data_IF_332031590250
#
_entry.id   IF_332031590250
#
_cell.length_a   1.000
_cell.length_b   1.000
_cell.length_c   1.000
_cell.angle_alpha   90.00
_cell.angle_beta   90.00
_cell.angle_gamma   90.00
#
_symmetry.space_group_name_H-M   'P 1'
#
loop_
_entity.id
_entity.type
_entity.pdbx_description
1 polymer ?
#
# COMPACT_ATOMS: atom_id res chain seq x y z
N UNK A 1 -21.99 75.49 -18.67
CA UNK A 1 -21.39 76.38 -17.39
C UNK A 1 -21.30 75.29 -16.33
N UNK A 2 -20.40 73.98 -16.02
CA UNK A 2 -19.24 74.03 -15.47
C UNK A 2 -19.60 74.26 -14.40
N UNK A 3 -19.19 73.18 -13.45
CA UNK A 3 -18.21 72.74 -12.06
C UNK A 3 -17.94 71.98 -12.27
N UNK A 4 -16.22 71.39 -12.14
CA UNK A 4 -15.62 70.34 -11.80
C UNK A 4 -15.44 69.58 -10.64
N UNK A 5 -15.18 68.47 -10.80
CA UNK A 5 -14.66 67.04 -10.15
C UNK A 5 -13.18 67.71 -9.07
N UNK A 6 -12.86 68.01 -8.43
CA UNK A 6 -11.52 67.90 -7.55
C UNK A 6 -11.83 67.39 -6.50
N UNK A 7 -10.60 66.77 -5.87
CA UNK A 7 -10.74 65.67 -4.48
C UNK A 7 -11.80 64.42 -4.79
N UNK A 8 -11.16 63.40 -5.10
CA UNK A 8 -10.06 62.51 -4.41
C UNK A 8 -9.04 61.78 -5.16
N UNK A 9 -7.73 62.22 -5.55
CA UNK A 9 -6.72 61.28 -6.09
C UNK A 9 -5.46 61.95 -5.22
N UNK A 10 -5.48 61.41 -4.37
CA UNK A 10 -4.41 61.76 -3.07
C UNK A 10 -4.08 60.79 -2.57
N UNK A 11 -3.87 59.59 -2.54
CA UNK A 11 -2.79 58.53 -1.73
C UNK A 11 -2.89 57.29 -2.43
N UNK A 12 -1.57 57.71 -3.89
CA UNK A 12 -1.55 56.49 -4.77
C UNK A 12 0.03 57.34 -5.08
N UNK A 13 1.13 57.74 -4.13
CA UNK A 13 2.32 57.75 -3.99
C UNK A 13 2.94 58.40 -3.16
N UNK A 14 3.34 57.56 -2.23
CA UNK A 14 4.11 57.88 -0.85
C UNK A 14 4.22 56.82 -0.23
N UNK A 15 4.69 55.73 -0.24
CA UNK A 15 5.61 54.40 0.55
C UNK A 15 6.69 53.92 -0.58
N UNK A 16 7.32 54.40 -1.56
CA UNK A 16 8.39 54.46 -1.97
C UNK A 16 9.88 55.15 -1.48
N UNK A 17 10.64 54.34 -1.09
CA UNK A 17 11.99 55.65 -0.53
C UNK A 17 11.93 56.02 0.58
N UNK A 18 13.37 55.78 1.54
CA UNK A 18 13.79 56.17 2.82
C UNK A 18 12.79 55.19 3.70
N UNK A 19 13.86 54.35 4.55
CA UNK A 19 14.99 54.40 4.81
C UNK A 19 15.02 52.83 5.38
N UNK A 20 16.26 51.28 4.90
CA UNK A 20 17.35 51.94 5.00
C UNK A 20 18.68 51.94 6.04
N UNK A 21 18.64 50.16 6.57
CA UNK A 21 19.27 50.08 7.20
C UNK A 21 19.65 49.27 8.80
N UNK A 22 19.73 48.36 9.15
CA UNK A 22 20.38 47.80 10.37
C UNK A 22 19.74 46.62 11.13
N UNK A 23 20.60 45.35 10.89
CA UNK A 23 19.75 44.21 12.17
C UNK A 23 19.15 43.47 11.50
N UNK A 24 19.50 42.92 10.78
CA UNK A 24 20.37 41.47 10.26
C UNK A 24 20.48 41.13 11.87
N UNK A 25 19.94 39.58 12.36
CA UNK A 25 20.30 38.61 13.23
C UNK A 25 19.11 37.21 12.68
N UNK A 26 20.55 36.27 12.40
CA UNK A 26 19.83 34.73 12.62
C UNK A 26 18.78 34.08 11.96
N UNK A 27 19.05 34.01 10.22
CA UNK A 27 18.42 33.06 9.72
C UNK A 27 20.10 32.88 8.81
N UNK A 28 20.61 31.74 9.41
CA UNK A 28 21.71 30.77 8.87
C UNK A 28 21.04 30.18 7.64
N UNK A 29 21.34 30.10 6.49
CA UNK A 29 21.28 28.54 5.51
C UNK A 29 21.80 28.01 5.89
N UNK A 30 21.33 26.58 6.27
CA UNK A 30 22.29 25.69 6.50
C UNK A 30 22.71 25.17 4.96
N UNK A 31 24.04 25.88 4.37
CA UNK A 31 24.49 25.00 3.03
C UNK A 31 24.83 23.70 4.09
N UNK A 32 23.87 22.84 3.23
CA UNK A 32 24.36 21.51 3.47
C UNK A 32 25.60 21.70 2.10
N UNK A 33 26.83 22.10 2.95
CA UNK A 33 27.30 21.57 2.26
C UNK A 33 27.98 20.14 2.70
N UNK A 34 27.22 19.43 1.92
CA UNK A 34 27.69 17.74 1.50
C UNK A 34 29.07 18.21 1.19
N UNK A 35 30.08 17.40 2.08
CA UNK A 35 31.23 16.53 1.19
C UNK A 35 30.50 16.37 -0.25
N UNK A 36 30.52 15.74 -1.17
CA UNK A 36 30.51 15.11 -2.50
C UNK A 36 31.27 14.55 -2.05
N UNK A 37 31.96 13.14 -1.28
CA UNK A 37 32.21 11.90 -0.81
C UNK A 37 31.31 11.11 -1.67
N UNK A 38 30.79 11.39 -2.75
CA UNK A 38 31.31 10.53 -3.56
C UNK A 38 32.72 10.62 -4.20
N UNK A 39 33.11 9.30 -3.29
CA UNK A 39 34.59 8.91 -3.65
C UNK A 39 33.45 8.14 -5.32
N UNK A 40 33.98 8.95 -6.14
CA UNK A 40 33.31 8.37 -7.82
C UNK A 40 34.32 7.20 -7.99
N UNK A 41 33.67 6.13 -7.52
CA UNK A 41 33.99 4.65 -7.66
C UNK A 41 33.58 4.47 -9.24
N UNK A 42 34.02 5.26 -10.29
CA UNK A 42 33.59 4.72 -11.66
C UNK A 42 33.90 3.30 -11.34
N UNK A 43 32.27 2.74 -11.87
CA UNK A 43 32.48 1.45 -12.19
C UNK A 43 32.93 1.68 -13.88
N UNK A 44 34.24 1.20 -13.39
CA UNK A 44 34.68 1.00 -14.41
C UNK A 44 34.34 -1.08 -15.19
N UNK A 45 33.42 -1.13 -15.47
CA UNK A 45 32.94 -2.08 -16.40
C UNK A 45 33.14 -1.52 -17.67
N UNK A 46 33.99 -0.84 -18.30
CA UNK A 46 34.15 -0.81 -19.16
C UNK A 46 34.54 -2.00 -19.87
N UNK A 47 33.00 -2.06 -20.83
CA UNK A 47 32.07 -3.01 -21.60
C UNK A 47 33.57 -3.51 -22.43
N UNK A 48 34.66 -4.33 -22.34
CA UNK A 48 35.88 -4.84 -23.17
C UNK A 48 35.38 -5.05 -24.58
N UNK A 49 35.57 -4.12 -25.70
CA UNK A 49 35.41 -4.56 -27.20
C UNK A 49 35.14 -5.84 -27.54
N UNK A 50 34.69 -7.02 -26.89
CA UNK A 50 34.60 -7.94 -27.22
C UNK A 50 34.33 -8.59 -28.74
N UNK A 51 34.97 -9.19 -29.81
CA UNK A 51 35.14 -9.65 -30.44
C UNK A 51 33.97 -10.26 -31.30
N UNK A 52 33.31 -9.32 -32.50
CA UNK A 52 32.29 -9.54 -32.95
C UNK A 52 32.25 -11.32 -33.64
N UNK A 53 31.37 -12.09 -33.96
CA UNK A 53 30.82 -12.97 -35.17
C UNK A 53 30.27 -12.62 -36.43
N UNK A 54 30.07 -13.24 -37.43
CA UNK A 54 29.43 -13.13 -38.32
C UNK A 54 28.35 -12.16 -38.43
N UNK A 55 27.50 -12.80 -37.01
CA UNK A 55 26.35 -12.21 -36.80
C UNK A 55 26.21 -11.05 -35.72
N UNK A 56 26.94 -10.56 -35.27
CA UNK A 56 27.51 -9.71 -34.44
C UNK A 56 27.37 -9.94 -33.28
N UNK A 57 27.14 -11.37 -32.86
CA UNK A 57 27.41 -11.83 -31.66
C UNK A 57 28.65 -11.98 -30.85
N UNK A 58 28.99 -11.75 -29.65
CA UNK A 58 30.22 -11.75 -29.19
C UNK A 58 30.51 -13.40 -29.34
N UNK A 59 31.95 -13.54 -30.24
CA UNK A 59 32.86 -14.63 -30.48
C UNK A 59 33.68 -14.90 -29.49
N UNK A 60 33.77 -16.13 -29.03
CA UNK A 60 34.56 -16.81 -27.67
C UNK A 60 35.42 -17.92 -28.92
N UNK A 61 36.78 -17.17 -28.48
CA UNK A 61 37.85 -18.16 -29.29
C UNK A 61 39.03 -18.85 -28.60
N UNK A 62 38.98 -20.12 -29.42
CA UNK A 62 40.19 -21.05 -28.23
C UNK A 62 40.72 -22.22 -29.05
N UNK A 63 42.16 -21.73 -29.27
CA UNK A 63 42.69 -22.63 -30.12
C UNK A 63 41.70 -23.36 -31.48
N UNK A 64 41.97 -21.92 -32.08
CA UNK A 64 40.73 -22.30 -33.73
C UNK A 64 39.41 -22.52 -33.67
N UNK A 65 38.82 -23.07 -32.17
CA UNK A 65 37.39 -22.90 -32.42
C UNK A 65 36.81 -22.55 -31.96
N UNK A 66 35.72 -21.75 -32.39
CA UNK A 66 35.07 -20.58 -32.27
C UNK A 66 33.53 -21.37 -31.97
N UNK A 67 33.18 -19.75 -30.93
CA UNK A 67 31.20 -20.13 -30.46
C UNK A 67 31.06 -18.81 -30.58
N UNK A 68 30.12 -18.34 -31.49
CA UNK A 68 29.61 -17.38 -31.40
C UNK A 68 27.99 -16.92 -30.73
N UNK A 69 27.97 -16.07 -29.34
CA UNK A 69 26.66 -16.03 -28.63
C UNK A 69 26.31 -15.31 -29.23
N UNK A 70 24.82 -14.89 -29.29
CA UNK A 70 23.91 -13.64 -29.93
C UNK A 70 22.69 -14.10 -28.80
N UNK A 71 22.36 -12.51 -28.68
CA UNK A 71 20.72 -12.64 -28.16
C UNK A 71 19.44 -11.95 -29.37
N UNK A 72 19.30 -12.73 -29.47
CA UNK A 72 17.66 -12.17 -30.66
C UNK A 72 16.63 -11.96 -30.21
N UNK A 73 16.42 -11.01 -30.71
CA UNK A 73 15.19 -9.88 -29.77
C UNK A 73 14.22 -9.25 -31.21
N UNK A 74 13.53 -9.89 -31.75
CA UNK A 74 13.00 -9.33 -32.88
C UNK A 74 11.41 -8.67 -32.54
N UNK A 75 11.31 -7.78 -33.27
CA UNK A 75 10.04 -6.77 -32.89
C UNK A 75 8.87 -7.67 -32.19
N UNK A 76 8.25 -7.97 -30.53
CA UNK A 76 7.34 -8.64 -30.68
C UNK A 76 7.58 -9.95 -30.20
N UNK A 77 8.38 -10.61 -30.20
CA UNK A 77 8.91 -12.07 -29.49
C UNK A 77 9.86 -12.11 -28.68
N UNK A 78 9.51 -12.96 -27.77
CA UNK A 78 10.57 -12.77 -26.53
C UNK A 78 11.71 -13.29 -26.62
N UNK A 79 13.21 -12.36 -26.27
CA UNK A 79 14.35 -12.49 -26.76
C UNK A 79 15.14 -14.27 -26.22
N UNK A 80 15.76 -14.37 -27.34
CA UNK A 80 16.56 -15.74 -26.91
C UNK A 80 17.76 -16.07 -27.81
N UNK A 81 18.77 -16.85 -27.20
CA UNK A 81 19.90 -17.03 -27.37
C UNK A 81 20.12 -17.86 -28.06
N UNK A 82 21.08 -17.35 -29.39
CA UNK A 82 21.44 -18.39 -30.33
C UNK A 82 22.84 -18.14 -30.46
N UNK A 83 23.35 -19.65 -30.79
CA UNK A 83 24.66 -19.68 -30.24
C UNK A 83 24.76 -20.91 -32.13
N UNK A 84 26.20 -20.38 -32.45
CA UNK A 84 26.92 -20.63 -33.64
C UNK A 84 27.95 -21.11 -33.57
N UNK A 85 28.57 -22.11 -34.08
CA UNK A 85 30.10 -22.59 -34.37
C UNK A 85 30.71 -22.43 -35.75
N UNK A 86 32.06 -22.13 -35.26
CA UNK A 86 33.16 -22.14 -35.86
C UNK A 86 34.49 -22.93 -36.12
N UNK A 87 35.09 -23.57 -37.10
CA UNK A 87 36.41 -23.52 -36.78
C UNK A 87 37.49 -23.07 -37.72
N UNK A 88 38.50 -22.13 -37.48
CA UNK A 88 39.18 -21.22 -38.56
C UNK A 88 38.84 -20.43 -39.00
N UNK A 89 37.23 -20.21 -38.44
CA UNK A 89 36.55 -18.81 -38.92
C UNK A 89 35.08 -19.35 -40.15
N UNK A 90 35.33 -20.84 -40.42
CA UNK A 90 34.22 -21.59 -40.77
C UNK A 90 33.12 -22.10 -40.28
N UNK A 91 32.16 -21.88 -40.61
CA UNK A 91 30.74 -22.38 -40.15
C UNK A 91 30.84 -24.46 -39.99
N UNK A 92 30.15 -25.01 -38.90
CA UNK A 92 30.61 -25.81 -38.80
C UNK A 92 28.95 -26.53 -38.10
N UNK A 93 28.35 -27.50 -38.18
CA UNK A 93 26.86 -28.33 -37.81
C UNK A 93 27.07 -27.93 -36.28
N UNK A 94 26.16 -27.75 -35.86
CA UNK A 94 26.13 -27.54 -34.21
C UNK A 94 25.50 -29.26 -33.77
N UNK A 95 25.44 -29.69 -35.15
CA UNK A 95 25.14 -31.65 -34.34
C UNK A 95 26.71 -32.23 -34.19
N UNK A 96 27.70 -31.51 -34.79
CA UNK A 96 28.76 -32.61 -34.43
C UNK A 96 29.34 -31.96 -33.20
N UNK A 97 28.68 -30.95 -32.11
CA UNK A 97 29.32 -30.35 -30.96
C UNK A 97 28.89 -30.73 -30.01
N UNK A 98 29.43 -31.44 -28.42
CA UNK A 98 28.06 -31.11 -27.57
C UNK A 98 28.81 -29.82 -26.99
N UNK A 99 27.68 -29.39 -26.26
CA UNK A 99 27.63 -27.99 -25.31
C UNK A 99 26.96 -28.20 -24.58
N UNK A 100 27.00 -26.92 -23.93
CA UNK A 100 26.18 -26.76 -22.18
C UNK A 100 26.95 -24.88 -21.77
N UNK A 101 25.80 -24.38 -21.86
CA UNK A 101 25.66 -23.14 -21.25
C UNK A 101 25.20 -22.70 -20.32
N UNK A 102 25.09 -22.42 -19.42
CA UNK A 102 24.76 -21.79 -17.96
C UNK A 102 25.25 -20.34 -18.16
N UNK A 103 23.86 -19.88 -17.52
CA UNK A 103 24.25 -18.39 -16.46
C UNK A 103 23.76 -17.99 -15.17
N UNK A 104 24.95 -17.79 -15.06
CA UNK A 104 25.26 -17.07 -13.38
C UNK A 104 24.61 -15.68 -13.19
N UNK A 105 23.30 -15.83 -12.66
CA UNK A 105 22.50 -14.28 -12.32
C UNK A 105 22.68 -13.93 -10.90
N UNK A 106 22.36 -12.77 -10.54
CA UNK A 106 22.61 -12.75 -8.96
C UNK A 106 22.60 -13.15 -7.96
N UNK A 107 20.88 -14.12 -8.36
CA UNK A 107 20.54 -14.86 -7.08
C UNK A 107 20.20 -16.56 -7.88
N UNK A 108 20.70 -16.52 -9.16
CA UNK A 108 20.49 -17.96 -8.98
C UNK A 108 21.00 -18.44 -10.74
N UNK A 109 21.68 -20.22 -10.61
CA UNK A 109 22.05 -20.78 -11.52
C UNK A 109 21.16 -20.96 -12.82
N UNK A 110 21.33 -20.99 -14.00
CA UNK A 110 20.31 -21.86 -15.03
C UNK A 110 21.52 -22.17 -16.27
N UNK A 111 20.87 -23.23 -16.38
CA UNK A 111 21.12 -24.22 -17.46
C UNK A 111 20.38 -23.97 -18.53
N UNK A 112 20.88 -23.46 -19.71
CA UNK A 112 20.25 -23.08 -21.00
C UNK A 112 20.01 -23.72 -21.83
N UNK A 113 18.65 -24.46 -22.16
CA UNK A 113 18.30 -25.39 -23.09
C UNK A 113 18.06 -24.69 -24.21
N UNK A 114 18.76 -25.67 -25.20
CA UNK A 114 18.99 -25.34 -26.69
C UNK A 114 18.15 -26.25 -27.74
N UNK A 115 17.73 -26.09 -29.21
CA UNK A 115 16.95 -26.86 -30.47
C UNK A 115 17.83 -26.17 -31.21
N UNK A 116 18.35 -27.04 -32.24
CA UNK A 116 18.86 -27.15 -33.83
C UNK A 116 17.58 -26.09 -34.26
N UNK A 117 18.08 -25.56 -34.63
CA UNK A 117 17.37 -24.41 -35.98
C UNK A 117 18.32 -24.33 -37.36
N UNK A 118 17.99 -25.31 -38.26
CA UNK A 118 18.98 -24.55 -39.27
C UNK A 118 20.27 -24.98 -38.78
N UNK A 119 21.21 -23.92 -38.89
CA UNK A 119 22.78 -23.97 -38.79
C UNK A 119 23.48 -23.45 -37.42
N UNK A 120 22.08 -23.03 -36.68
CA UNK A 120 22.80 -22.99 -35.46
C UNK A 120 21.66 -23.09 -33.98
N UNK A 121 22.08 -22.88 -33.23
CA UNK A 121 20.91 -23.54 -31.85
C UNK A 121 19.72 -21.96 -31.18
N UNK A 122 18.74 -22.32 -31.12
CA UNK A 122 18.32 -21.78 -30.47
C UNK A 122 17.69 -22.00 -29.05
N UNK A 123 17.91 -20.60 -28.07
CA UNK A 123 17.45 -21.37 -26.70
C UNK A 123 15.87 -21.44 -26.88
N UNK A 124 15.52 -22.39 -25.84
CA UNK A 124 14.19 -22.74 -25.26
C UNK A 124 13.47 -21.82 -24.62
N UNK A 125 14.30 -21.36 -23.29
CA UNK A 125 13.87 -20.12 -22.73
C UNK A 125 14.02 -19.02 -22.85
N UNK A 126 14.12 -17.97 -22.67
CA UNK A 126 13.40 -16.69 -23.03
C UNK A 126 14.56 -15.94 -21.91
N UNK A 127 15.73 -15.05 -22.56
CA UNK A 127 16.46 -14.09 -22.48
C UNK A 127 16.05 -13.15 -21.43
N UNK A 128 15.65 -13.33 -20.41
CA UNK A 128 14.99 -12.50 -19.59
C UNK A 128 15.53 -11.15 -19.34
N UNK A 129 15.08 -10.04 -19.12
CA UNK A 129 15.77 -8.93 -18.36
C UNK A 129 15.79 -8.79 -16.90
N UNK A 130 16.71 -8.08 -16.29
CA UNK A 130 17.83 -7.79 -17.25
C UNK A 130 19.09 -8.62 -17.85
N UNK A 131 20.13 -8.26 -18.44
CA UNK A 131 20.91 -9.23 -19.33
C UNK A 131 22.04 -9.08 -18.30
N UNK A 132 22.05 -9.08 -17.01
CA UNK A 132 22.76 -9.18 -16.35
C UNK A 132 23.41 -10.60 -15.61
N UNK A 133 24.66 -10.97 -16.44
CA UNK A 133 24.83 -12.44 -16.26
C UNK A 133 26.00 -12.76 -16.16
N UNK A 134 26.75 -13.91 -16.00
CA UNK A 134 27.79 -14.68 -15.84
C UNK A 134 27.71 -15.76 -17.12
N UNK A 135 27.96 -15.66 -18.34
CA UNK A 135 28.10 -16.91 -19.29
C UNK A 135 29.32 -17.83 -18.96
N UNK A 136 28.59 -19.24 -18.77
CA UNK A 136 29.82 -20.21 -18.71
C UNK A 136 29.06 -20.67 -20.08
N UNK A 137 30.45 -20.96 -21.31
CA UNK A 137 29.94 -21.68 -22.70
C UNK A 137 31.07 -22.91 -21.97
N UNK A 138 30.64 -24.22 -22.30
CA UNK A 138 31.70 -25.28 -22.57
C UNK A 138 31.08 -25.98 -23.92
N UNK A 139 32.21 -26.27 -24.47
CA UNK A 139 31.62 -26.76 -26.10
C UNK A 139 32.81 -28.30 -25.85
N UNK A 140 32.22 -29.53 -26.77
CA UNK A 140 33.20 -30.42 -26.95
C UNK A 140 33.37 -30.74 -28.46
N UNK A 141 34.20 -31.01 -29.55
CA UNK A 141 34.38 -31.21 -30.43
C UNK A 141 35.94 -32.15 -30.67
N UNK A 142 35.77 -33.09 -31.27
CA UNK A 142 36.59 -33.99 -31.86
C UNK A 142 37.71 -34.33 -30.69
N UNK A 143 36.97 -34.60 -29.61
CA UNK A 143 37.92 -35.01 -27.91
C UNK A 143 38.46 -33.70 -27.74
N UNK A 144 38.18 -32.81 -28.12
CA UNK A 144 39.11 -31.46 -27.09
C UNK A 144 37.74 -30.90 -26.84
N UNK A 145 37.68 -30.47 -25.12
CA UNK A 145 37.32 -29.79 -24.53
C UNK A 145 37.35 -28.20 -24.55
N UNK A 146 36.50 -27.28 -24.50
CA UNK A 146 36.54 -26.07 -24.78
C UNK A 146 35.67 -25.22 -23.47
N UNK A 147 36.24 -24.33 -22.97
CA UNK A 147 35.59 -23.45 -21.78
C UNK A 147 35.99 -22.19 -21.93
N UNK A 148 34.71 -21.50 -21.78
CA UNK A 148 34.83 -19.78 -21.71
C UNK A 148 33.59 -19.48 -20.88
N UNK A 149 34.30 -18.42 -20.15
CA UNK A 149 33.51 -17.18 -19.35
C UNK A 149 33.65 -15.76 -19.46
N UNK A 150 31.91 -15.14 -19.70
CA UNK A 150 32.26 -13.96 -19.84
C UNK A 150 30.90 -13.05 -19.04
N UNK A 151 31.04 -11.97 -18.46
CA UNK A 151 30.60 -10.92 -17.81
C UNK A 151 29.16 -10.24 -18.69
N UNK A 152 28.62 -9.47 -18.60
CA UNK A 152 27.15 -8.98 -18.78
C UNK A 152 26.36 -8.32 -17.83
N UNK A 153 26.66 -7.55 -17.21
CA UNK A 153 25.93 -6.78 -16.22
C UNK A 153 25.22 -5.47 -16.32
N UNK A 154 24.03 -5.62 -16.53
CA UNK A 154 23.25 -4.51 -16.73
C UNK A 154 22.51 -4.35 -15.82
N UNK A 155 22.34 -3.08 -15.22
CA UNK A 155 21.11 -2.71 -14.09
C UNK A 155 21.90 -3.24 -12.66
N UNK A 156 23.45 -3.03 -12.56
CA UNK A 156 23.82 -3.32 -11.70
C UNK A 156 24.60 -1.64 -11.04
N UNK A 157 24.19 -1.87 -9.64
CA UNK A 157 24.84 -0.46 -9.18
C UNK A 157 25.41 -0.79 -7.71
N UNK A 158 26.83 -1.25 -7.25
CA UNK A 158 27.97 -1.22 -6.37
C UNK A 158 27.60 -0.01 -5.24
N UNK A 159 27.21 0.24 -4.19
CA UNK A 159 27.77 1.33 -3.48
C UNK A 159 28.66 0.72 -2.36
N UNK A 160 29.41 1.65 -1.84
CA UNK A 160 30.70 1.20 -0.21
C UNK A 160 28.89 1.11 1.05
N UNK A 161 29.42 0.53 2.11
CA UNK A 161 28.60 0.55 3.19
C UNK A 161 28.37 1.32 3.70
N UNK A 162 29.27 2.90 3.71
CA UNK A 162 29.36 4.18 4.23
C UNK A 162 28.00 4.68 3.43
N UNK A 163 28.06 4.51 1.95
CA UNK A 163 26.81 5.28 1.06
C UNK A 163 25.39 4.68 1.05
N UNK A 164 25.97 2.55 1.56
CA UNK A 164 24.38 2.39 2.37
C UNK A 164 23.38 2.47 3.20
N UNK A 165 24.33 3.05 4.32
CA UNK A 165 24.11 3.56 5.60
C UNK A 165 24.02 4.82 5.51
N UNK A 166 24.58 5.92 5.09
CA UNK A 166 24.03 7.01 5.26
C UNK A 166 23.14 7.53 4.19
N UNK A 167 22.64 6.38 3.19
CA UNK A 167 21.42 6.79 2.35
C UNK A 167 19.89 5.78 3.01
N UNK A 168 20.31 5.76 4.16
CA UNK A 168 19.64 4.38 4.96
C UNK A 168 18.81 3.45 4.01
N UNK A 169 19.10 3.25 3.35
CA UNK A 169 18.93 2.07 2.08
C UNK A 169 18.34 0.82 3.56
N UNK A 170 17.40 0.46 3.30
CA UNK A 170 17.29 -0.67 4.73
C UNK A 170 17.22 -2.41 3.61
N UNK A 171 17.82 -3.34 3.58
CA UNK A 171 17.56 -4.45 3.22
C UNK A 171 16.93 -5.76 4.10
N UNK A 172 15.78 -5.99 3.16
CA UNK A 172 15.16 -7.27 3.91
C UNK A 172 14.47 -8.69 3.18
N UNK A 173 14.48 -10.10 3.29
CA UNK A 173 14.50 -11.04 2.46
C UNK A 173 12.89 -11.27 2.28
N UNK A 174 12.69 -11.30 1.31
CA UNK A 174 11.97 -11.84 0.75
C UNK A 174 11.23 -13.36 0.83
N UNK A 175 9.92 -13.11 1.17
CA UNK A 175 9.53 -14.57 2.07
C UNK A 175 7.90 -14.52 2.34
N UNK A 176 7.51 -15.87 2.87
CA UNK A 176 5.92 -16.01 2.85
C UNK A 176 5.43 -14.68 3.88
N UNK A 177 4.39 -14.31 4.11
CA UNK A 177 3.81 -13.66 4.64
C UNK A 177 2.05 -14.46 5.00
N UNK A 178 1.38 -14.16 5.96
CA UNK A 178 -0.21 -14.28 5.61
C UNK A 178 -0.66 -12.26 5.32
N UNK A 179 -0.96 -12.17 4.04
CA UNK A 179 -1.62 -10.92 3.35
C UNK A 179 -2.78 -10.88 4.30
N UNK A 180 -2.90 -10.17 5.30
CA UNK A 180 -4.48 -9.39 5.66
C UNK A 180 -5.06 -8.35 4.02
N UNK A 181 -6.25 -8.65 3.61
CA UNK A 181 -7.14 -7.57 2.53
C UNK A 181 -7.87 -7.33 3.85
N UNK A 182 -8.05 -5.93 4.10
CA UNK A 182 -8.69 -5.39 4.38
C UNK A 182 -9.69 -4.59 3.53
N UNK A 183 -10.97 -4.17 3.96
CA UNK A 183 -12.00 -3.58 3.62
C UNK A 183 -12.14 -1.89 4.37
N UNK A 184 -12.02 -1.25 3.67
CA UNK A 184 -12.17 0.10 4.53
C UNK A 184 -13.80 1.07 4.15
N UNK A 185 -14.44 0.68 5.05
CA UNK A 185 -15.40 1.17 5.46
C UNK A 185 -16.14 2.21 6.12
N UNK A 186 -17.21 3.15 5.64
CA UNK A 186 -17.46 4.65 6.77
C UNK A 186 -18.87 4.07 7.53
N UNK A 187 -19.08 4.15 8.75
CA UNK A 187 -20.08 3.86 9.46
C UNK A 187 -20.28 5.09 10.53
N UNK A 188 -21.69 5.17 11.76
CA UNK A 188 -22.07 5.80 12.40
C UNK A 188 -22.14 5.18 13.33
N UNK A 189 -22.15 5.89 14.99
CA UNK A 189 -22.60 5.40 16.24
C UNK A 189 -23.96 5.65 16.36
N UNK A 190 -24.58 4.39 16.60
CA UNK A 190 -26.03 4.52 17.31
C UNK A 190 -26.32 3.76 18.39
N UNK A 191 -27.15 4.49 18.88
CA UNK A 191 -27.71 3.46 20.22
C UNK A 191 -27.81 2.03 20.17
N UNK A 192 -27.30 1.73 21.44
CA UNK A 192 -27.53 0.28 21.29
C UNK A 192 -29.19 -0.23 21.82
N UNK A 193 -30.10 -0.54 20.56
CA UNK A 193 -31.68 -0.97 20.80
C UNK A 193 -32.05 -1.56 21.76
N UNK A 194 -31.08 -2.78 21.64
CA UNK A 194 -31.53 -3.42 22.70
C UNK A 194 -31.52 -3.54 24.20
N UNK A 195 -30.65 -2.08 24.05
CA UNK A 195 -30.63 -1.27 25.70
C UNK A 195 -30.93 -0.18 25.99
N UNK A 196 -32.15 -0.34 25.20
CA UNK A 196 -32.82 1.27 24.85
C UNK A 196 -34.76 0.99 25.05
N UNK A 197 -35.11 1.87 26.46
CA UNK A 197 -36.66 1.50 26.35
C UNK A 197 -37.12 3.24 26.33
N UNK A 198 -38.06 3.27 26.04
CA UNK A 198 -39.36 3.99 26.06
C UNK A 198 -40.20 4.25 26.91
N UNK A 199 -40.39 5.13 27.16
CA UNK A 199 -41.21 5.17 28.29
C UNK A 199 -42.22 5.94 27.87
N UNK A 200 -44.21 5.35 28.51
CA UNK A 200 -44.73 5.88 27.73
C UNK A 200 -46.02 5.71 29.03
N UNK A 201 -46.33 7.12 29.43
CA UNK A 201 -47.84 7.14 30.76
C UNK A 201 -48.85 6.18 30.34
N UNK A 202 -48.70 5.47 31.49
CA UNK A 202 -49.56 3.73 31.68
C UNK A 202 -50.99 4.39 31.70
N UNK A 203 -51.63 5.86 32.26
CA UNK A 203 -53.27 6.22 31.93
C UNK A 203 -52.55 7.89 31.30
N UNK A 204 -54.02 8.17 30.58
CA UNK A 204 -53.82 9.73 30.30
C UNK A 204 -53.85 10.99 31.31
N UNK A 205 -53.00 11.94 31.05
CA UNK A 205 -53.43 12.64 32.33
C UNK A 205 -52.70 14.11 31.75
N UNK A 206 -52.44 15.20 32.84
CA UNK A 206 -51.99 16.63 33.22
C UNK A 206 -50.42 16.57 33.89
N UNK A 207 -49.05 16.61 33.34
CA UNK A 207 -48.19 16.52 34.32
C UNK A 207 -47.70 17.89 34.98
N UNK A 208 -47.73 16.71 36.49
CA UNK A 208 -47.34 17.66 37.43
C UNK A 208 -46.37 17.92 37.85
N UNK A 209 -45.41 16.88 37.98
CA UNK A 209 -43.64 16.73 37.80
C UNK A 209 -42.99 16.54 36.40
N UNK A 210 -41.79 17.13 36.55
CA UNK A 210 -41.20 16.69 35.43
C UNK A 210 -39.35 16.45 36.47
N UNK A 211 -39.04 15.24 37.13
CA UNK A 211 -37.55 15.43 37.95
C UNK A 211 -36.72 15.67 37.32
N UNK A 212 -36.47 14.77 35.92
CA UNK A 212 -35.49 14.70 34.99
C UNK A 212 -35.42 15.52 33.70
N UNK A 213 -34.22 15.23 33.36
CA UNK A 213 -33.34 16.74 32.27
C UNK A 213 -33.01 15.29 31.05
N UNK A 214 -32.70 15.67 29.78
CA UNK A 214 -32.03 14.86 29.50
C UNK A 214 -30.82 15.26 29.40
N UNK A 215 -30.04 14.02 29.20
CA UNK A 215 -28.63 13.59 29.33
C UNK A 215 -28.22 13.33 31.05
N UNK A 216 -29.78 13.36 31.84
CA UNK A 216 -29.56 12.88 33.22
C UNK A 216 -29.18 11.77 33.26
N UNK A 217 -28.35 11.01 34.14
CA UNK A 217 -28.29 8.90 34.46
C UNK A 217 -29.78 8.87 35.22
N UNK A 218 -30.02 7.74 35.11
CA UNK A 218 -31.38 7.50 35.90
C UNK A 218 -30.97 5.96 36.50
N UNK A 219 -31.54 5.53 37.46
CA UNK A 219 -31.34 4.35 38.02
C UNK A 219 -33.00 3.26 37.79
N UNK A 220 -32.63 2.47 37.84
CA UNK A 220 -34.20 1.51 37.19
C UNK A 220 -35.31 1.94 38.89
N UNK A 221 -36.51 2.10 38.75
CA UNK A 221 -37.27 2.31 39.49
C UNK A 221 -36.97 4.29 40.13
N UNK A 222 -36.15 4.59 39.64
CA UNK A 222 -36.16 6.19 40.06
C UNK A 222 -37.12 6.80 39.20
N UNK A 223 -38.18 7.97 39.94
CA UNK A 223 -38.56 8.51 39.64
C UNK A 223 -38.99 9.74 38.54
N UNK A 224 -39.13 9.14 37.12
CA UNK A 224 -39.09 10.94 36.31
C UNK A 224 -40.17 11.41 36.11
N UNK A 225 -41.16 11.63 36.56
CA UNK A 225 -42.14 12.14 36.38
C UNK A 225 -43.61 12.07 37.76
N UNK A 226 -44.43 13.04 37.74
CA UNK A 226 -45.14 12.65 38.35
C UNK A 226 -47.04 13.10 37.48
N UNK A 227 -47.65 12.28 36.98
CA UNK A 227 -49.05 12.75 36.04
C UNK A 227 -50.08 12.67 36.84
N UNK A 228 -51.25 13.57 37.19
CA UNK A 228 -52.43 13.19 37.98
C UNK A 228 -53.47 12.39 36.34
N UNK A 229 -53.88 11.34 36.53
CA UNK A 229 -55.01 10.73 35.63
C UNK A 229 -56.09 11.31 35.40
N UNK A 230 -56.17 11.29 33.97
CA UNK A 230 -57.83 11.61 34.45
C UNK A 230 -58.98 10.88 34.32
N UNK A 231 -58.46 9.96 34.69
CA UNK A 231 -59.58 8.83 34.59
C UNK A 231 -60.45 8.88 36.57
N UNK A 232 -59.21 8.91 37.01
CA UNK A 232 -59.07 8.51 38.98
C UNK A 232 -58.39 9.93 39.39
N UNK A 233 -58.31 11.06 38.64
CA UNK A 233 -57.93 12.52 39.52
C UNK A 233 -57.11 12.02 40.77
N UNK A 234 -56.15 11.48 40.63
CA UNK A 234 -54.92 10.86 41.41
C UNK A 234 -53.59 10.58 40.19
N UNK A 235 -52.73 11.22 41.58
CA UNK A 235 -51.14 11.30 41.21
C UNK A 235 -50.41 10.20 41.01
N UNK A 236 -50.33 9.53 40.36
CA UNK A 236 -49.34 8.29 40.03
C UNK A 236 -47.43 8.77 39.14
N UNK A 237 -46.63 8.36 39.87
CA UNK A 237 -45.51 8.08 38.92
C UNK A 237 -44.95 7.22 37.84
N UNK A 238 -44.24 7.97 37.02
CA UNK A 238 -43.13 7.02 35.90
C UNK A 238 -42.21 7.01 36.36
N UNK A 239 -42.08 5.99 36.41
CA UNK A 239 -40.62 5.77 37.19
C UNK A 239 -39.40 4.98 36.05
N UNK A 240 -38.12 5.01 35.67
CA UNK A 240 -36.89 4.16 35.25
C UNK A 240 -37.03 3.05 35.15
N UNK A 241 -37.49 2.10 33.59
CA UNK A 241 -37.50 0.81 34.03
C UNK A 241 -35.76 -0.11 34.05
N UNK A 242 -34.94 0.38 33.44
CA UNK A 242 -33.49 0.54 33.36
C UNK A 242 -32.75 1.43 34.35
N UNK A 243 -31.59 1.27 34.16
CA UNK A 243 -30.66 2.09 34.64
C UNK A 243 -29.99 2.61 33.22
N UNK A 244 -29.87 3.95 33.00
CA UNK A 244 -29.15 4.71 31.69
C UNK A 244 -28.93 5.79 31.65
N UNK A 245 -29.11 6.91 30.37
CA UNK A 245 -29.51 7.67 30.02
C UNK A 245 -30.54 8.15 29.40
N UNK A 246 -31.25 9.69 29.93
CA UNK A 246 -31.69 10.06 28.86
C UNK A 246 -31.59 10.49 27.99
N UNK A 247 -32.01 9.82 27.00
CA UNK A 247 -31.81 10.40 25.51
C UNK A 247 -32.59 10.97 24.51
N UNK A 248 -33.86 11.38 25.07
CA UNK A 248 -34.98 11.93 24.79
C UNK A 248 -35.96 12.32 25.98
N UNK A 249 -36.32 13.27 25.74
CA UNK A 249 -37.40 13.81 26.62
C UNK A 249 -38.30 14.75 26.10
N UNK A 250 -39.84 14.38 25.93
CA UNK A 250 -40.46 15.18 24.91
C UNK A 250 -41.95 14.98 26.10
N UNK A 251 -41.58 15.68 27.51
CA UNK A 251 -42.69 16.07 28.46
C UNK A 251 -42.31 17.02 29.20
N UNK A 252 -43.16 18.30 29.33
CA UNK A 252 -43.16 19.25 30.49
C UNK A 252 -43.93 19.41 31.08
N UNK A 253 -43.83 20.38 31.91
CA UNK A 253 -44.58 20.18 33.57
C UNK A 253 -46.33 20.96 32.70
N UNK A 254 -47.15 20.78 33.04
CA UNK A 254 -48.65 21.48 32.55
C UNK A 254 -49.00 21.04 31.24
N UNK A 255 -48.36 20.06 30.84
CA UNK A 255 -48.39 19.21 28.90
C UNK A 255 -49.77 18.15 29.69
N UNK A 256 -50.83 18.30 28.73
CA UNK A 256 -51.77 17.16 28.98
C UNK A 256 -51.02 15.67 27.45
N UNK A 257 -51.39 14.56 28.41
CA UNK A 257 -50.45 13.49 28.05
C UNK A 257 -51.68 12.59 27.46
N UNK A 258 -51.73 12.08 26.60
CA UNK A 258 -52.92 11.11 25.61
C UNK A 258 -52.72 9.13 26.17
N UNK A 259 -51.05 9.15 26.67
CA UNK A 259 -51.02 8.26 27.12
C UNK A 259 -49.85 7.21 26.30
N UNK A 260 -50.48 7.57 24.60
CA UNK A 260 -49.48 6.65 23.40
C UNK A 260 -48.21 7.21 22.97
N UNK A 261 -48.24 8.23 23.51
CA UNK A 261 -46.77 9.18 23.15
C UNK A 261 -45.42 8.56 24.12
N UNK A 262 -44.25 8.80 23.62
CA UNK A 262 -43.20 8.51 24.54
C UNK A 262 -42.22 9.53 25.27
N UNK A 263 -43.01 9.72 26.24
CA UNK A 263 -42.07 11.04 26.83
C UNK A 263 -40.85 11.52 27.83
N UNK A 264 -40.34 9.84 27.74
CA UNK A 264 -38.45 9.75 27.72
C UNK A 264 -38.25 8.38 26.97
N UNK A 265 -37.18 8.68 26.66
CA UNK A 265 -35.86 7.29 26.02
C UNK A 265 -35.24 7.28 26.55
N UNK A 266 -34.63 5.94 27.22
CA UNK A 266 -33.68 5.75 28.00
C UNK A 266 -33.08 5.03 27.49
N UNK A 267 -31.67 4.97 27.59
CA UNK A 267 -30.54 3.88 26.77
C UNK A 267 -29.40 4.10 28.21
N UNK A 268 -29.01 2.79 27.95
CA UNK A 268 -27.66 2.13 28.64
C UNK A 268 -26.45 2.55 27.28
N UNK A 269 -25.77 3.45 27.85
CA UNK A 269 -24.66 3.88 26.78
C UNK A 269 -23.38 3.13 27.09
N UNK A 270 -23.03 1.99 27.71
CA UNK A 270 -21.43 1.35 28.51
C UNK A 270 -21.59 0.65 27.00
N UNK A 271 -22.59 0.15 25.88
CA UNK A 271 -22.03 -0.37 25.04
C UNK A 271 -22.90 0.64 24.03
N UNK A 272 -22.64 0.64 22.68
CA UNK A 272 -22.78 1.24 21.52
C UNK A 272 -23.01 0.62 20.08
N UNK A 273 -23.84 0.43 19.36
CA UNK A 273 -23.64 -0.07 18.12
C UNK A 273 -22.83 0.81 17.05
N UNK A 274 -21.76 0.05 16.13
CA UNK A 274 -21.35 0.63 15.34
C UNK A 274 -21.73 -0.09 13.90
N UNK A 275 -22.71 1.28 13.09
CA UNK A 275 -23.28 0.83 11.71
C UNK A 275 -22.60 0.83 10.46
N UNK A 276 -22.27 0.07 9.63
CA UNK A 276 -21.19 0.57 8.86
C UNK A 276 -21.58 0.10 7.39
N UNK A 277 -21.73 0.80 6.63
CA UNK A 277 -22.37 0.37 4.88
C UNK A 277 -21.40 -0.38 4.40
N UNK A 278 -21.44 -1.23 3.93
CA UNK A 278 -21.21 -2.31 3.06
C UNK A 278 -21.81 -2.36 1.14
N UNK A 279 -20.89 -1.76 0.33
CA UNK A 279 -21.54 -1.59 -0.89
C UNK A 279 -21.74 -2.51 -1.48
N UNK A 280 -22.65 -3.14 -2.46
CA UNK A 280 -22.98 -4.25 -3.45
C UNK A 280 -21.69 -5.23 -3.97
N UNK A 281 -20.44 -4.68 -4.52
CA UNK A 281 -19.60 -4.99 -5.04
C UNK A 281 -18.56 -5.89 -3.74
N UNK A 282 -18.62 -5.09 -2.27
CA UNK A 282 -17.86 -5.88 -1.27
C UNK A 282 -18.67 -7.17 -0.62
N UNK A 283 -20.14 -6.94 -0.53
CA UNK A 283 -21.04 -7.82 0.42
C UNK A 283 -20.49 -9.25 0.00
N UNK A 284 -20.21 -10.36 -1.06
CA UNK A 284 -19.49 -10.96 -1.14
C UNK A 284 -18.54 -11.78 -0.06
N UNK A 285 -17.69 -10.30 0.12
CA UNK A 285 -16.10 -10.16 0.96
C UNK A 285 -16.55 -10.48 2.89
N UNK A 286 -17.71 -9.89 3.03
CA UNK A 286 -17.71 -9.74 4.29
C UNK A 286 -18.87 -10.82 4.94
N UNK A 287 -18.55 -11.61 6.40
CA UNK A 287 -19.33 -12.11 6.73
C UNK A 287 -19.11 -11.74 8.35
N UNK A 288 -20.40 -12.54 8.86
CA UNK A 288 -20.62 -12.20 11.01
C UNK A 288 -19.45 -13.00 10.97
N UNK A 289 -18.27 -12.88 12.03
CA UNK A 289 -17.32 -12.83 12.57
C UNK A 289 -16.33 -12.01 12.00
N UNK A 290 -15.96 -11.45 11.24
CA UNK A 290 -14.97 -10.89 10.42
C UNK A 290 -14.40 -9.93 11.61
N UNK A 291 -13.14 -9.48 12.10
CA UNK A 291 -12.17 -8.64 12.78
C UNK A 291 -12.49 -6.97 12.06
N UNK A 292 -12.86 -6.55 12.52
CA UNK A 292 -12.86 -4.84 12.27
C UNK A 292 -12.06 -4.00 13.68
N UNK A 293 -11.21 -3.14 12.95
CA UNK A 293 -10.83 -1.97 13.61
C UNK A 293 -11.47 -0.74 13.63
N UNK A 294 -11.96 -0.65 14.67
CA UNK A 294 -13.13 0.81 14.12
C UNK A 294 -12.36 2.02 14.96
N UNK A 295 -12.36 2.91 14.26
CA UNK A 295 -11.65 4.39 14.45
C UNK A 295 -12.55 5.31 14.73
N UNK A 296 -12.87 6.40 15.49
CA UNK A 296 -13.22 7.94 15.37
C UNK A 296 -12.18 8.00 14.44
N UNK A 297 -13.40 9.48 13.63
CA UNK A 297 -12.62 9.90 12.54
C UNK A 297 -11.60 10.84 12.86
N UNK A 298 -11.63 11.46 14.11
CA UNK A 298 -10.16 12.45 14.78
C UNK A 298 -8.57 11.32 14.69
N UNK A 299 -9.15 10.12 14.79
CA UNK A 299 -8.14 9.49 14.82
C UNK A 299 -7.46 9.01 16.32
N UNK A 300 -8.27 9.99 17.55
CA UNK A 300 -8.03 9.38 18.58
C UNK A 300 -8.43 8.31 19.72
N UNK A 301 -9.82 8.00 18.89
CA UNK A 301 -10.28 6.66 19.54
C UNK A 301 -10.36 5.25 18.34
N UNK A 302 -9.58 4.15 18.89
CA UNK A 302 -9.25 3.12 18.13
C UNK A 302 -10.15 1.54 18.92
N UNK A 303 -11.16 0.40 18.76
CA UNK A 303 -11.22 -0.59 19.43
C UNK A 303 -11.05 -1.63 18.17
N UNK A 304 -10.55 -2.28 18.28
CA UNK A 304 -11.29 -4.20 17.78
C UNK A 304 -12.63 -4.43 18.31
N UNK A 305 -13.11 -4.93 17.73
CA UNK A 305 -14.25 -5.54 17.61
C UNK A 305 -14.60 -6.71 16.30
N UNK A 306 -16.18 -7.35 16.29
CA UNK A 306 -15.80 -8.17 15.54
C UNK A 306 -17.52 -8.19 14.66
N UNK A 307 -17.64 -8.12 13.22
CA UNK A 307 -18.68 -7.97 12.60
C UNK A 307 -19.97 -8.66 12.90
N UNK A 308 -20.79 -8.43 14.06
CA UNK A 308 -22.22 -9.18 15.08
C UNK A 308 -23.25 -9.51 14.41
N UNK A 309 -23.45 -8.52 12.83
CA UNK A 309 -24.90 -8.99 12.26
C UNK A 309 -24.40 -8.08 10.97
N UNK A 310 -24.75 -8.25 9.87
CA UNK A 310 -24.70 -8.14 8.37
C UNK A 310 -26.65 -8.16 8.21
N UNK A 311 -27.42 -6.81 7.93
CA UNK A 311 -28.54 -6.51 7.52
C UNK A 311 -29.00 -7.42 6.50
N UNK A 312 -30.02 -8.05 6.36
CA UNK A 312 -30.63 -8.57 5.21
C UNK A 312 -31.48 -7.49 4.41
N UNK A 313 -32.08 -6.46 4.96
CA UNK A 313 -32.15 -5.57 3.93
C UNK A 313 -31.23 -4.83 3.80
N UNK A 314 -31.71 -4.37 2.47
CA UNK A 314 -30.27 -3.23 1.43
C UNK A 314 -31.33 -1.79 1.62
N UNK A 315 -30.86 -1.26 1.97
CA UNK A 315 -31.19 0.38 1.50
C UNK A 315 -30.66 0.50 0.03
N UNK A 316 -32.33 1.26 -0.21
CA UNK A 316 -32.69 1.65 -1.66
C UNK A 316 -31.67 2.54 -2.33
N UNK A 317 -31.13 3.57 -1.38
CA UNK A 317 -30.92 5.03 -1.84
C UNK A 317 -29.31 4.90 -2.12
N UNK A 318 -28.93 4.26 -0.90
CA UNK A 318 -27.15 3.86 -0.99
C UNK A 318 -26.90 2.62 -2.01
N UNK A 319 -27.58 1.69 -2.09
CA UNK A 319 -26.78 -0.01 -2.60
C UNK A 319 -26.58 -0.33 -2.05
N UNK A 320 -26.27 -0.57 -0.45
CA UNK A 320 -24.95 -0.99 0.49
C UNK A 320 -26.61 -1.93 1.34
N UNK A 321 -25.83 -2.43 2.07
CA UNK A 321 -26.28 -2.75 3.60
C UNK A 321 -25.59 -2.19 4.83
N UNK A 322 -26.29 -2.80 5.92
CA UNK A 322 -25.55 -2.76 7.23
C UNK A 322 -25.09 -3.63 7.61
N UNK A 323 -23.35 -3.87 8.26
CA UNK A 323 -22.80 -4.22 8.93
C UNK A 323 -22.40 -3.85 10.04
N UNK A 324 -22.90 -4.54 11.34
CA UNK A 324 -22.71 -3.64 12.78
C UNK A 324 -21.61 -4.13 13.72
N UNK A 325 -20.82 -3.71 14.24
CA UNK A 325 -20.01 -4.41 15.37
C UNK A 325 -21.03 -3.71 16.53
N UNK A 326 -20.34 -4.35 17.81
CA UNK A 326 -20.80 -3.92 19.16
C UNK A 326 -19.54 -3.42 19.93
N UNK A 327 -19.53 -2.22 19.99
CA UNK A 327 -18.21 -1.55 20.93
C UNK A 327 -18.42 -1.47 22.38
N UNK A 328 -17.76 -1.99 22.85
CA UNK A 328 -17.59 -1.55 24.57
C UNK A 328 -17.62 0.20 25.16
N UNK A 329 -17.95 0.99 25.53
CA UNK A 329 -18.40 2.36 25.85
C UNK A 329 -18.09 2.59 27.14
N UNK A 330 -17.57 2.16 28.20
CA UNK A 330 -17.72 2.47 29.68
C UNK A 330 -17.56 3.74 29.94
N UNK A 331 -16.85 4.58 29.76
CA UNK A 331 -16.63 5.90 29.64
C UNK A 331 -17.36 7.15 28.77
N UNK A 332 -18.57 6.58 28.31
CA UNK A 332 -19.22 6.75 26.76
C UNK A 332 -18.38 7.99 25.85
N UNK A 333 -17.11 7.64 25.78
CA UNK A 333 -16.48 8.30 24.48
C UNK A 333 -17.05 8.01 22.87
N UNK A 334 -17.58 6.62 22.87
CA UNK A 334 -18.08 6.52 22.11
C UNK A 334 -19.69 7.23 22.20
N UNK A 335 -19.69 8.21 21.11
CA UNK A 335 -21.23 8.95 21.41
C UNK A 335 -21.91 9.06 19.89
N UNK A 336 -22.80 8.24 19.97
CA UNK A 336 -24.37 7.85 19.53
C UNK A 336 -24.58 9.25 18.20
N UNK A 337 -24.37 9.56 16.90
CA UNK A 337 -24.36 10.05 16.25
C UNK A 337 -23.40 10.37 16.09
N UNK A 338 -22.28 10.32 15.96
CA UNK A 338 -21.10 10.76 15.26
C UNK A 338 -20.72 9.56 14.25
N UNK A 339 -19.98 9.93 13.05
CA UNK A 339 -19.02 9.27 11.87
C UNK A 339 -17.80 8.19 12.60
N UNK A 340 -17.92 6.90 12.02
CA UNK A 340 -16.38 6.33 12.52
C UNK A 340 -16.13 5.77 10.94
N UNK A 341 -14.78 5.56 11.08
CA UNK A 341 -14.42 4.62 9.97
C UNK A 341 -14.19 3.12 10.69
N UNK A 342 -14.49 2.33 9.88
CA UNK A 342 -13.75 0.86 9.85
C UNK A 342 -12.94 0.42 8.90
N UNK A 343 -11.82 -0.52 9.21
CA UNK A 343 -11.25 -1.21 8.54
C UNK A 343 -11.18 -3.18 8.77
N UNK A 344 -12.32 -4.24 7.75
CA UNK A 344 -12.56 -4.95 8.24
C UNK A 344 -11.45 -6.03 7.44
N UNK A 345 -11.47 -6.70 8.01
CA UNK A 345 -10.70 -8.23 7.92
C UNK A 345 -11.19 -8.71 6.91
N UNK A 346 -11.43 -9.24 5.74
CA UNK A 346 -12.15 -9.72 4.65
C UNK A 346 -11.54 -11.23 4.00
N UNK A 347 -10.20 -11.29 4.13
CA UNK A 347 -9.39 -12.41 3.68
C UNK A 347 -7.94 -12.43 4.62
N UNK A 348 -7.79 -13.47 4.67
CA UNK A 348 -6.08 -13.93 5.12
C UNK A 348 -5.31 -14.55 3.89
N UNK A 349 -4.76 -14.26 3.50
CA UNK A 349 -4.06 -15.38 1.75
C UNK A 349 -2.64 -15.70 2.41
N UNK A 350 -2.33 -16.79 2.72
CA UNK A 350 -0.93 -16.95 2.45
C UNK A 350 -0.34 -16.53 1.23
N UNK A 351 0.74 -15.74 1.20
CA UNK A 351 1.04 -15.51 0.20
C UNK A 351 2.75 -15.82 0.36
N UNK A 352 3.89 -16.97 -0.99
CA UNK A 352 5.15 -17.55 -0.65
C UNK A 352 6.19 -16.41 -0.73
N UNK A 353 5.84 -15.67 -1.28
CA UNK A 353 6.77 -14.30 -1.69
C UNK A 353 6.19 -13.35 -1.92
N UNK A 354 6.38 -12.31 -0.77
CA UNK A 354 5.99 -10.61 -0.40
C UNK A 354 6.90 -9.93 -0.13
N UNK A 355 7.24 -8.97 -0.61
CA UNK A 355 7.66 -7.48 -0.67
C UNK A 355 7.31 -6.73 0.26
N UNK A 356 8.19 -5.48 0.98
CA UNK A 356 7.50 -4.03 1.05
C UNK A 356 6.73 -3.63 0.00
N UNK A 357 5.69 -3.13 0.16
CA UNK A 357 5.45 -1.78 -1.17
C UNK A 357 6.26 -0.60 -1.27
N UNK A 358 6.57 -0.08 -0.53
CA UNK A 358 7.37 0.77 -0.59
C UNK A 358 9.41 0.53 -0.96
N UNK A 359 9.55 -1.02 -1.19
CA UNK A 359 10.56 -1.73 -2.29
C UNK A 359 10.69 -1.29 -4.01
N UNK A 360 9.16 -1.31 -4.08
CA UNK A 360 8.67 -1.44 -5.60
C UNK A 360 9.12 0.04 -6.30
N UNK A 361 9.67 0.00 -7.47
CA UNK A 361 9.43 1.31 -8.04
C UNK A 361 9.90 0.86 -9.72
N UNK A 362 9.48 2.15 -10.13
CA UNK A 362 9.40 1.96 -12.05
C UNK A 362 10.57 2.30 -12.21
N UNK A 363 10.80 1.27 -13.33
CA UNK A 363 11.74 1.23 -14.10
C UNK A 363 11.62 1.17 -15.28
N UNK A 364 12.24 1.84 -16.30
CA UNK A 364 11.49 2.01 -17.88
C UNK A 364 9.77 1.71 -18.13
N UNK A 365 9.24 0.65 -18.46
CA UNK A 365 8.00 0.12 -18.54
C UNK A 365 7.63 -1.05 -17.12
N UNK A 366 8.89 -1.32 -16.45
CA UNK A 366 8.54 -2.15 -15.68
C UNK A 366 8.54 -1.60 -13.89
N UNK A 367 7.63 -2.88 -13.08
CA UNK A 367 7.88 -2.41 -12.07
C UNK A 367 8.81 -3.32 -11.61
N UNK A 368 9.62 -3.29 -10.94
CA UNK A 368 11.09 -3.57 -10.00
C UNK A 368 11.06 -3.62 -8.70
N UNK A 369 12.05 -4.54 -8.05
CA UNK A 369 12.76 -4.29 -6.35
C UNK A 369 14.26 -4.53 -7.02
N UNK A 370 15.42 -4.07 -6.14
CA UNK A 370 16.71 -4.09 -6.47
C UNK A 370 16.76 -5.35 -5.20
N UNK A 371 17.40 -5.86 -5.66
CA UNK A 371 18.15 -7.52 -5.58
C UNK A 371 19.45 -6.85 -4.67
N UNK A 372 19.87 -7.42 -3.43
CA UNK A 372 21.26 -6.66 -2.84
C UNK A 372 22.03 -8.72 -2.42
N UNK A 373 22.92 -8.28 -2.91
CA UNK A 373 24.49 -9.47 -2.81
C UNK A 373 25.37 -8.60 -2.03
N UNK A 374 25.60 -8.46 -0.74
CA UNK A 374 26.68 -7.06 0.20
C UNK A 374 26.71 -6.24 -0.05
N UNK A 375 27.24 -5.65 -1.30
CA UNK A 375 27.11 -4.26 -1.47
C UNK A 375 27.07 -4.04 -3.18
N UNK A 376 26.24 -4.99 -3.96
CA UNK A 376 26.09 -5.26 -5.03
C UNK A 376 24.52 -5.33 -5.07
N UNK A 377 23.94 -4.39 -5.76
CA UNK A 377 22.71 -4.12 -6.28
C UNK A 377 22.48 -4.13 -7.47
N UNK A 378 20.76 -5.07 -7.66
CA UNK A 378 20.54 -5.03 -9.73
C UNK A 378 18.99 -5.43 -9.58
N UNK A 379 18.78 -4.46 -10.39
CA UNK A 379 17.62 -4.37 -10.78
C UNK A 379 16.74 -5.31 -11.15
N UNK A 380 15.70 -5.98 -10.69
CA UNK A 380 14.92 -6.83 -11.30
C UNK A 380 13.47 -6.73 -10.99
N UNK A 381 13.53 -6.94 -13.05
CA UNK A 381 11.56 -6.80 -13.56
C UNK A 381 10.76 -8.31 -12.39
N UNK A 382 9.55 -7.70 -11.86
CA UNK A 382 8.85 -8.43 -11.34
C UNK A 382 7.41 -8.76 -11.37
N UNK A 383 6.43 -9.60 -11.37
CA UNK A 383 5.13 -9.91 -11.86
C UNK A 383 4.41 -9.58 -10.42
N UNK A 384 3.82 -8.75 -10.12
CA UNK A 384 2.87 -8.08 -9.31
C UNK A 384 1.39 -8.88 -9.06
N UNK A 385 1.39 -9.33 -7.43
CA UNK A 385 -0.24 -9.93 -7.54
C UNK A 385 -0.56 -9.37 -6.62
N UNK A 386 -1.53 -10.06 -5.29
CA UNK A 386 -2.26 -9.50 -4.26
C UNK A 386 -1.74 -8.71 -3.83
N UNK A 387 -1.91 -7.16 -3.05
CA UNK A 387 -1.52 -6.30 -2.32
C UNK A 387 -2.24 -5.67 -1.05
N UNK A 388 -1.49 -5.04 -0.12
CA UNK A 388 -2.27 -4.46 1.07
C UNK A 388 -1.45 -2.96 1.54
N UNK A 389 -1.79 -2.38 1.91
CA UNK A 389 -0.71 -1.03 2.85
C UNK A 389 0.71 -1.02 2.39
N UNK A 390 0.59 -2.14 3.12
CA UNK A 390 2.43 -2.52 3.90
C UNK A 390 3.07 -4.15 2.64
N UNK A 391 2.06 -4.83 2.01
CA UNK A 391 2.98 -5.67 1.15
C UNK A 391 2.26 -6.14 0.02
N UNK A 392 3.11 -6.73 -0.75
CA UNK A 392 3.01 -6.93 -2.33
C UNK A 392 3.03 -8.58 -2.55
N UNK A 393 2.33 -9.16 -3.15
CA UNK A 393 2.79 -10.44 -3.22
C UNK A 393 3.70 -10.70 -4.75
N UNK A 394 4.71 -11.28 -4.89
CA UNK A 394 5.56 -11.28 -5.96
C UNK A 394 5.04 -12.69 -6.83
N UNK A 395 4.32 -12.18 -7.77
CA UNK A 395 4.07 -14.00 -8.63
C UNK A 395 5.45 -14.21 -9.24
N UNK A 396 6.25 -13.52 -9.60
CA UNK A 396 7.80 -14.18 -10.20
C UNK A 396 8.50 -12.52 -10.54
N UNK A 397 10.14 -13.45 -10.59
CA UNK A 397 11.07 -12.21 -10.62
C UNK A 397 12.09 -12.48 -9.29
N UNK A 398 11.61 -12.74 -8.09
CA UNK A 398 12.85 -12.91 -7.06
C UNK A 398 11.96 -14.54 -6.11
N UNK A 399 12.98 -15.16 -5.63
CA UNK A 399 12.84 -16.21 -4.65
C UNK A 399 12.43 -16.25 -3.21
N UNK A 400 11.72 -16.74 -2.58
CA UNK A 400 12.03 -16.78 -0.72
C UNK A 400 13.56 -16.79 -0.48
N UNK A 401 13.75 -16.20 0.29
CA UNK A 401 15.84 -15.60 0.54
C UNK A 401 16.25 -15.16 -0.36
N UNK A 402 15.30 -14.54 -1.51
CA UNK A 402 15.96 -13.15 -1.75
C UNK A 402 16.42 -12.12 -1.43
N UNK A 403 17.39 -11.50 -0.99
CA UNK A 403 17.27 -10.44 -0.29
C UNK A 403 17.13 -9.00 -1.42
N UNK A 404 16.31 -7.68 -0.89
CA UNK A 404 15.49 -6.88 -1.42
C UNK A 404 15.83 -5.65 -0.89
N UNK A 405 15.84 -4.16 -1.63
CA UNK A 405 15.99 -3.09 -0.77
C UNK A 405 14.63 -2.68 -0.51
N UNK A 406 14.44 -2.81 1.15
CA UNK A 406 13.15 -2.60 1.24
C UNK A 406 12.43 -0.63 1.27
N UNK A 407 13.70 0.04 1.64
CA UNK A 407 13.18 1.38 1.69
C UNK A 407 14.29 1.94 1.17
N UNK A 408 14.03 3.34 0.60
CA UNK A 408 14.92 4.43 -0.17
C UNK A 408 15.90 3.47 -1.14
N UNK A 409 14.77 2.62 -2.13
CA UNK A 409 15.29 2.17 -3.51
C UNK A 409 15.31 3.42 -4.57
N UNK A 410 14.73 4.35 -4.67
CA UNK A 410 14.94 5.39 -5.48
C UNK A 410 16.48 5.81 -5.79
N UNK A 411 17.23 5.97 -4.48
CA UNK A 411 18.30 5.78 -4.83
C UNK A 411 19.03 5.45 -6.11
N UNK A 412 19.17 3.72 -5.71
CA UNK A 412 20.16 2.86 -6.37
C UNK A 412 19.26 3.35 -7.94
N UNK A 413 17.85 3.50 -8.30
CA UNK A 413 17.02 3.80 -9.41
C UNK A 413 17.84 5.14 -10.44
N UNK A 414 17.84 6.15 -9.36
CA UNK A 414 18.63 7.25 -10.04
C UNK A 414 20.05 6.86 -10.28
N UNK A 415 21.26 6.06 -9.55
CA UNK A 415 22.15 6.11 -10.22
C UNK A 415 21.99 5.35 -11.40
N UNK A 416 21.45 4.29 -11.69
CA UNK A 416 21.46 3.40 -12.55
C UNK A 416 21.02 4.28 -14.13
N UNK A 417 19.90 5.18 -13.71
CA UNK A 417 19.68 5.73 -14.80
C UNK A 417 20.86 6.89 -15.63
N UNK A 418 21.57 7.87 -14.13
CA UNK A 418 23.04 8.47 -14.58
C UNK A 418 23.83 7.40 -15.16
N UNK A 419 23.82 6.33 -15.01
CA UNK A 419 25.08 5.51 -15.79
C UNK A 419 24.19 5.19 -16.48
N UNK A 420 23.34 4.75 -17.25
CA UNK A 420 22.79 4.58 -18.73
C UNK A 420 22.69 5.78 -19.76
N UNK A 421 22.81 7.02 -18.99
CA UNK A 421 22.88 8.38 -19.67
C UNK A 421 23.91 9.01 -20.32
N UNK A 422 25.02 8.35 -19.57
CA UNK A 422 26.86 8.39 -19.86
C UNK A 422 27.00 7.57 -21.11
N UNK A 423 26.09 6.31 -21.41
CA UNK A 423 26.35 5.23 -22.76
C UNK A 423 25.80 5.99 -23.84
N UNK A 424 24.77 6.95 -24.24
CA UNK A 424 23.68 6.72 -25.37
C UNK A 424 24.59 8.38 -26.01
N UNK A 425 25.61 9.01 -25.83
CA UNK A 425 26.53 9.50 -26.53
C UNK A 425 27.53 9.42 -27.81
#
# INVERSE_FOLDING_TARGET
>A
MKNHPWIINLIALLVIAILGAVSFFYFKPILFNQPSNFHEVTSTGSVEAFKRGPHRGRLLEKDGFQVEVTIFEPEGVPPRFRIYFYEDGTPIKPSDVQYEMELKRINRLEKIPFKLEGDYLESTMEATEPHSFKVKMIATNKDKNYEWEYESYEGRVELTPEAIKANMIRIEEAGPITLEIKLDVMGKIITNEENTVYITPRFPGMVKAVNKKLGNFVRKGEVLAVIESNESLQNYEVRSEINGIIIKKNINLGMYLSGQENIFVISDLSSVWADFNIYRQDLSRVHVGDSIQVTSLDGNLKQEAAVSYISSLGNENTQSVVARAVLTNPNETWKPGLFVSGEITVENVPIHVAVKDGALQTFRDWDVVFLSVGNLFEVMPVQLGRKNKEWVEIISGINPGDRYVSENSFILKADLEKSGAKHEH
#
